data_IF_632399973336
#
_entry.id   IF_632399973336
#
_cell.length_a   1.000
_cell.length_b   1.000
_cell.length_c   1.000
_cell.angle_alpha   90.00
_cell.angle_beta   90.00
_cell.angle_gamma   90.00
#
_symmetry.space_group_name_H-M   'P 1'
#
loop_
_entity.id
_entity.type
_entity.pdbx_description
1 polymer ?
#
# COMPACT_ATOMS: atom_id res chain seq x y z
N UNK A 1 -22.00 31.27 10.86
CA UNK A 1 -20.88 30.89 12.03
C UNK A 1 -20.39 29.55 11.47
N UNK A 2 -19.56 29.46 10.30
CA UNK A 2 -18.84 28.23 10.08
C UNK A 2 -17.11 27.82 10.78
N UNK A 3 -17.24 27.09 12.04
CA UNK A 3 -16.26 27.22 12.26
C UNK A 3 -15.22 26.06 13.17
N UNK A 4 -16.01 24.93 13.03
CA UNK A 4 -15.85 23.75 13.71
C UNK A 4 -16.26 22.20 13.01
N UNK A 5 -16.22 22.10 11.84
CA UNK A 5 -16.07 21.14 11.23
C UNK A 5 -14.84 20.68 10.62
N UNK A 6 -13.85 20.81 10.77
CA UNK A 6 -12.57 20.92 9.64
C UNK A 6 -11.24 19.52 10.10
N UNK A 7 -12.41 18.85 11.03
CA UNK A 7 -10.85 17.98 12.24
C UNK A 7 -11.47 16.52 11.85
N UNK A 8 -11.97 16.15 10.83
CA UNK A 8 -12.36 14.18 10.78
C UNK A 8 -11.87 13.47 9.76
N UNK A 9 -10.70 14.59 8.74
CA UNK A 9 -10.28 13.89 7.99
C UNK A 9 -8.40 13.29 7.82
N UNK A 10 -8.55 12.96 9.37
CA UNK A 10 -6.85 12.09 9.28
C UNK A 10 -7.13 10.75 9.97
N UNK A 11 -7.77 9.90 9.14
CA UNK A 11 -7.66 8.37 9.25
C UNK A 11 -7.85 8.00 8.38
N UNK A 12 -7.46 8.21 7.03
CA UNK A 12 -6.62 7.78 5.57
C UNK A 12 -5.67 7.12 5.70
N UNK A 13 -4.85 6.32 6.31
CA UNK A 13 -3.67 5.80 5.95
C UNK A 13 -3.01 4.28 6.84
N UNK A 14 -3.85 4.11 7.48
CA UNK A 14 -3.09 2.69 8.07
C UNK A 14 -4.07 1.64 8.08
N UNK A 15 -4.96 1.74 7.19
CA UNK A 15 -5.98 0.20 6.82
C UNK A 15 -5.30 -0.75 6.26
N UNK A 16 -4.36 -0.19 5.27
CA UNK A 16 -3.61 -1.45 4.84
C UNK A 16 -2.84 -2.71 5.48
N UNK A 17 -3.30 -2.79 6.99
CA UNK A 17 -2.44 -4.09 7.49
C UNK A 17 -3.36 -4.85 7.74
N UNK A 18 -4.55 -4.81 7.53
CA UNK A 18 -5.69 -5.79 7.67
C UNK A 18 -5.39 -7.11 7.14
N UNK A 19 -4.51 -7.55 8.03
CA UNK A 19 -3.92 -9.31 7.24
C UNK A 19 -5.01 -10.44 7.41
N UNK A 20 -5.68 -10.46 6.46
CA UNK A 20 -6.39 -11.27 5.61
C UNK A 20 -5.32 -13.38 5.90
N UNK A 21 -5.67 -13.38 6.98
CA UNK A 21 -5.12 -15.11 6.99
C UNK A 21 -5.40 -15.80 6.12
N UNK A 22 -5.09 -16.97 5.41
CA UNK A 22 -5.87 -17.77 4.31
C UNK A 22 -6.13 -17.67 3.03
N UNK A 23 -6.05 -17.51 1.86
CA UNK A 23 -5.39 -17.71 0.57
C UNK A 23 -4.39 -16.50 0.45
N UNK A 24 -3.60 -17.44 -0.88
CA UNK A 24 -2.55 -16.83 -1.21
C UNK A 24 -3.50 -15.68 -2.74
N UNK A 25 -3.65 -14.89 -2.64
CA UNK A 25 -4.41 -13.56 -3.47
C UNK A 25 -3.97 -14.16 -4.96
N UNK A 26 -4.89 -14.67 -5.79
CA UNK A 26 -4.96 -14.67 -6.66
C UNK A 26 -4.45 -13.66 -7.75
N UNK A 27 -4.04 -12.22 -7.18
CA UNK A 27 -3.80 -11.49 -7.77
C UNK A 27 -2.46 -10.47 -7.01
N UNK A 28 -2.03 -11.49 -6.09
CA UNK A 28 -0.73 -10.59 -4.82
C UNK A 28 -0.10 -9.94 -5.71
N UNK A 29 0.79 -11.17 -7.06
CA UNK A 29 1.87 -10.60 -8.01
C UNK A 29 1.39 -9.36 -8.21
N UNK A 30 0.12 -9.45 -9.20
CA UNK A 30 -0.49 -8.38 -9.85
C UNK A 30 -0.75 -6.87 -8.65
N UNK A 31 -1.09 -7.19 -7.77
CA UNK A 31 -0.89 -6.24 -6.60
C UNK A 31 0.29 -5.23 -6.58
N UNK A 32 1.24 -6.17 -6.16
CA UNK A 32 2.50 -5.71 -5.64
C UNK A 32 3.44 -4.93 -6.82
N UNK A 33 2.90 -5.73 -8.17
CA UNK A 33 3.91 -4.92 -9.55
C UNK A 33 2.93 -3.83 -10.03
N UNK A 34 1.53 -3.77 -9.45
CA UNK A 34 1.23 -2.13 -9.24
C UNK A 34 1.53 -1.34 -8.44
N UNK A 35 1.90 -2.09 -7.12
CA UNK A 35 2.37 -1.00 -5.94
C UNK A 35 3.61 -0.40 -6.44
N UNK A 36 4.63 -1.04 -6.86
CA UNK A 36 6.02 -0.73 -7.20
C UNK A 36 5.65 -0.02 -8.55
N UNK A 37 4.73 0.04 -9.69
CA UNK A 37 5.08 1.04 -10.28
C UNK A 37 4.17 2.03 -9.93
N UNK A 38 3.40 2.14 -8.93
CA UNK A 38 2.84 3.50 -8.40
C UNK A 38 3.95 4.26 -7.35
N UNK A 39 4.75 2.96 -6.83
CA UNK A 39 5.94 3.49 -6.38
C UNK A 39 7.06 4.56 -7.52
N UNK A 40 7.59 4.09 -8.39
CA UNK A 40 8.58 4.24 -9.10
C UNK A 40 7.50 5.96 -10.04
N UNK A 41 6.08 5.48 -10.23
CA UNK A 41 5.87 7.10 -10.78
C UNK A 41 5.22 8.10 -9.87
N UNK A 42 5.66 7.67 -8.74
CA UNK A 42 5.88 8.80 -7.40
C UNK A 42 7.25 9.89 -7.07
N UNK A 43 8.15 9.42 -7.86
CA UNK A 43 9.18 9.51 -8.49
C UNK A 43 10.51 9.05 -6.63
N UNK A 44 9.89 7.83 -6.30
CA UNK A 44 10.44 7.19 -5.61
C UNK A 44 12.06 6.61 -6.02
N UNK A 45 12.66 6.45 -5.63
CA UNK A 45 14.42 5.46 -5.58
C UNK A 45 13.64 4.40 -5.77
N UNK A 46 14.17 3.02 -6.92
CA UNK A 46 13.99 2.96 -7.61
C UNK A 46 14.11 1.22 -6.61
N UNK A 47 15.38 1.55 -5.75
CA UNK A 47 15.77 0.58 -4.76
C UNK A 47 14.76 0.54 -3.17
N UNK A 48 13.74 1.83 -3.24
CA UNK A 48 12.92 1.87 -2.43
C UNK A 48 11.88 1.15 -2.26
N UNK A 49 11.58 1.21 -3.95
CA UNK A 49 10.50 0.25 -4.85
C UNK A 49 10.51 -1.03 -4.16
N UNK A 50 12.24 -1.36 -5.08
CA UNK A 50 12.01 -3.22 -4.98
C UNK A 50 11.91 -3.15 -4.05
N UNK A 51 12.68 -2.78 -2.52
CA UNK A 51 12.29 -3.53 -1.66
C UNK A 51 10.56 -3.68 -0.95
N UNK A 52 10.07 -2.78 -1.18
CA UNK A 52 8.65 -2.91 -0.64
C UNK A 52 7.73 -3.66 -2.03
N UNK A 53 8.41 -4.31 -3.04
CA UNK A 53 7.85 -5.20 -3.72
C UNK A 53 9.03 -6.64 -3.11
N UNK A 54 9.64 -6.67 -2.85
CA UNK A 54 9.89 -8.12 -2.34
C UNK A 54 9.33 -7.85 -1.24
N UNK A 55 8.96 -7.50 -0.23
CA UNK A 55 8.16 -7.63 1.04
C UNK A 55 6.77 -7.62 0.75
N UNK A 56 6.00 -7.47 -0.52
CA UNK A 56 5.33 -7.85 -1.12
C UNK A 56 4.79 -8.70 -1.09
N UNK A 57 5.46 -9.44 -2.34
CA UNK A 57 5.95 -10.70 -2.30
C UNK A 57 5.71 -11.71 -1.79
N UNK A 58 7.45 -11.78 -0.76
CA UNK A 58 7.15 -12.45 0.34
C UNK A 58 6.13 -12.78 1.61
N UNK A 59 5.09 -11.33 2.00
CA UNK A 59 4.20 -11.62 2.50
C UNK A 59 2.71 -12.12 1.82
N UNK A 60 3.14 -12.15 0.56
CA UNK A 60 1.84 -12.96 -0.85
C UNK A 60 2.19 -14.24 -0.11
N UNK A 61 2.69 -14.75 0.09
CA UNK A 61 3.44 -16.62 0.12
C UNK A 61 2.52 -17.23 1.31
#
# INVERSE_FOLDING_TARGET
MYKKLALFLFATATALSATVATARPPFCDSFCFTQYKGCINSGKPQDQCAEQYSDCITNCS
#
